data_IF_600945069279
#
_entry.id   IF_600945069279
#
_cell.length_a   1.000
_cell.length_b   1.000
_cell.length_c   1.000
_cell.angle_alpha   90.00
_cell.angle_beta   90.00
_cell.angle_gamma   90.00
#
_symmetry.space_group_name_H-M   'P 1'
#
loop_
_entity.id
_entity.type
_entity.pdbx_description
1 polymer ?
#
# COMPACT_ATOMS: atom_id res chain seq x y z
N UNK A 1 8.70 3.86 2.08
CA UNK A 1 8.19 3.28 1.71
C UNK A 1 8.57 3.24 0.07
N UNK A 2 8.79 4.16 -0.74
CA UNK A 2 9.22 3.74 -2.35
C UNK A 2 10.52 3.19 -2.43
N UNK A 3 11.64 3.92 -2.10
CA UNK A 3 12.99 4.05 -2.49
C UNK A 3 13.75 2.49 -1.60
N UNK A 4 13.43 2.33 -0.33
CA UNK A 4 13.68 0.69 -0.24
C UNK A 4 13.08 -0.39 -0.66
N UNK A 5 11.92 -0.67 -0.70
CA UNK A 5 11.21 -1.58 -1.88
C UNK A 5 11.89 -1.61 -2.90
N UNK A 6 11.96 -0.21 -3.74
CA UNK A 6 12.53 -0.09 -5.06
C UNK A 6 14.71 -1.11 -5.21
N UNK A 7 15.02 -0.78 -3.85
CA UNK A 7 16.43 -1.29 -3.56
C UNK A 7 15.99 -2.77 -3.54
N UNK A 8 15.16 -3.43 -2.34
CA UNK A 8 14.79 -4.66 -2.42
C UNK A 8 14.77 -5.43 -3.79
N UNK A 9 14.17 -4.50 -4.34
CA UNK A 9 13.11 -5.48 -6.03
C UNK A 9 14.62 -5.41 -6.67
N UNK A 10 15.82 -4.65 -6.89
CA UNK A 10 17.09 -4.51 -7.16
C UNK A 10 17.58 -5.42 -6.90
N UNK A 11 17.74 -6.05 -5.57
CA UNK A 11 18.72 -7.12 -5.66
C UNK A 11 17.61 -8.58 -5.80
N UNK A 12 16.47 -8.59 -5.58
CA UNK A 12 16.27 -10.17 -5.94
C UNK A 12 15.80 -10.52 -7.18
N UNK A 13 15.33 -9.22 -7.89
CA UNK A 13 15.02 -9.37 -9.98
C UNK A 13 16.28 -10.33 -10.18
N UNK A 14 17.35 -9.44 -10.34
CA UNK A 14 17.75 -10.90 -10.98
C UNK A 14 18.18 -12.46 -10.93
N UNK A 15 18.05 -12.89 -9.62
CA UNK A 15 17.75 -14.67 -9.39
C UNK A 15 17.17 -15.17 -9.60
N UNK A 16 15.55 -14.05 -9.44
CA UNK A 16 13.97 -14.30 -9.69
C UNK A 16 14.09 -14.89 -11.70
N UNK A 17 14.88 -14.06 -11.87
CA UNK A 17 14.37 -13.83 -13.52
C UNK A 17 15.28 -14.97 -14.28
N UNK A 18 16.19 -15.90 -13.68
CA UNK A 18 17.47 -16.44 -13.70
C UNK A 18 16.80 -17.85 -13.69
N UNK A 19 16.23 -17.83 -12.68
CA UNK A 19 15.43 -18.94 -12.44
C UNK A 19 13.74 -19.28 -12.97
N UNK A 20 13.17 -17.93 -13.63
CA UNK A 20 11.88 -17.68 -13.85
C UNK A 20 10.75 -18.45 -12.71
N UNK A 21 11.50 -17.77 -11.52
CA UNK A 21 10.54 -18.22 -10.62
C UNK A 21 10.68 -17.19 -9.75
N UNK A 22 9.16 -16.24 -8.92
CA UNK A 22 9.11 -15.53 -8.01
C UNK A 22 8.02 -15.00 -7.62
N UNK A 23 7.87 -14.50 -6.67
CA UNK A 23 6.43 -14.01 -5.66
C UNK A 23 7.04 -12.61 -5.00
N UNK A 24 6.50 -11.48 -5.50
CA UNK A 24 6.68 -10.45 -4.42
C UNK A 24 5.55 -10.14 -4.01
N UNK A 25 5.79 -9.33 -3.03
CA UNK A 25 4.59 -8.65 -2.35
C UNK A 25 5.11 -7.10 -2.14
N UNK A 26 4.21 -6.17 -2.46
CA UNK A 26 4.64 -5.12 -1.37
C UNK A 26 3.52 -4.62 -0.71
N UNK A 27 3.65 -3.63 0.30
CA UNK A 27 2.87 -3.69 1.39
C UNK A 27 2.34 -2.01 1.39
N UNK A 28 1.12 -2.06 0.34
CA UNK A 28 0.08 -1.05 0.44
C UNK A 28 -0.25 -0.14 1.43
N UNK A 29 -1.91 0.39 1.22
CA UNK A 29 -2.10 0.51 2.09
C UNK A 29 -3.93 0.92 1.12
N UNK A 30 -4.69 0.72 1.68
CA UNK A 30 -5.97 1.80 1.66
C UNK A 30 -5.65 3.30 1.14
N UNK A 31 -4.89 3.58 1.88
CA UNK A 31 -4.08 5.16 1.46
C UNK A 31 -3.21 4.85 0.50
N UNK A 32 -2.89 4.00 -0.39
CA UNK A 32 -2.22 3.71 -1.90
C UNK A 32 -3.21 4.31 -3.11
N UNK A 33 -4.99 4.33 -2.84
CA UNK A 33 -5.78 4.46 -3.60
C UNK A 33 -6.84 5.42 -3.01
N UNK A 34 -7.39 5.79 -1.86
CA UNK A 34 -8.06 6.47 -1.25
C UNK A 34 -7.11 7.59 -0.36
N UNK A 35 -7.51 9.07 -0.47
CA UNK A 35 -6.70 9.84 0.65
C UNK A 35 -7.81 10.41 1.64
N UNK A 36 -6.79 10.76 2.42
CA UNK A 36 -7.55 11.40 4.28
C UNK A 36 -6.66 12.71 3.96
N UNK A 37 -7.56 14.01 4.36
CA UNK A 37 -6.42 14.86 5.17
C UNK A 37 -5.56 14.52 6.09
N UNK A 38 -4.28 15.25 5.94
CA UNK A 38 -3.16 15.05 6.72
C UNK A 38 -2.13 13.81 6.50
N UNK A 39 -2.72 13.39 5.18
CA UNK A 39 -1.86 12.12 4.90
C UNK A 39 -0.74 12.40 3.59
N UNK A 40 -0.70 13.68 3.55
CA UNK A 40 0.26 14.30 2.40
C UNK A 40 1.63 13.91 2.62
N UNK A 41 1.85 13.85 3.76
CA UNK A 41 3.43 13.01 3.35
C UNK A 41 3.69 11.37 3.03
N UNK A 42 2.78 10.48 3.49
CA UNK A 42 2.14 9.62 3.79
C UNK A 42 1.50 8.74 2.46
N UNK A 43 0.36 8.94 1.96
CA UNK A 43 -0.02 8.95 1.00
C UNK A 43 0.32 8.79 -0.83
N UNK A 44 0.91 9.86 -0.84
CA UNK A 44 1.86 10.06 -2.17
C UNK A 44 2.95 9.13 -2.53
N UNK A 45 3.18 8.01 -0.97
CA UNK A 45 4.97 7.31 -1.16
C UNK A 45 3.75 6.14 -1.41
N UNK A 46 2.58 5.88 -0.98
CA UNK A 46 2.04 4.86 -1.16
C UNK A 46 0.85 3.98 -2.70
N UNK A 47 1.06 5.66 -2.91
CA UNK A 47 0.36 5.94 -4.70
C UNK A 47 1.79 5.09 -5.30
N UNK A 48 2.49 6.18 -5.52
CA UNK A 48 4.16 6.05 -6.01
C UNK A 48 4.58 4.26 -5.70
N UNK A 49 4.37 3.49 -4.57
CA UNK A 49 4.17 2.37 -4.51
C UNK A 49 2.89 1.04 -5.69
N UNK A 50 1.85 1.49 -5.72
CA UNK A 50 1.08 0.69 -6.12
C UNK A 50 1.62 1.34 -7.76
N UNK A 51 2.16 2.15 -8.37
CA UNK A 51 2.76 2.57 -9.48
C UNK A 51 3.33 2.13 -9.95
N UNK A 52 4.54 1.72 -9.10
CA UNK A 52 5.76 1.29 -9.21
C UNK A 52 5.39 -0.02 -9.29
N UNK A 53 4.63 -1.11 -8.33
CA UNK A 53 4.72 -2.28 -8.52
C UNK A 53 3.61 -3.12 -9.61
N UNK A 54 2.50 -2.10 -9.84
CA UNK A 54 1.51 -2.38 -10.93
C UNK A 54 2.56 -1.94 -12.49
N UNK A 55 3.43 -1.55 -12.68
CA UNK A 55 4.33 -1.32 -13.78
C UNK A 55 5.15 -2.66 -13.53
N UNK A 56 5.97 -2.73 -12.93
CA UNK A 56 6.86 -4.12 -12.62
C UNK A 56 5.67 -5.51 -12.62
N UNK A 57 4.33 -5.42 -12.19
CA UNK A 57 3.62 -6.55 -12.61
C UNK A 57 3.84 -7.18 -14.23
N UNK A 58 3.29 -5.92 -15.02
CA UNK A 58 3.50 -6.17 -16.34
C UNK A 58 4.72 -6.44 -17.12
N UNK A 59 5.69 -5.93 -16.44
CA UNK A 59 7.33 -6.08 -16.89
C UNK A 59 7.78 -7.49 -16.72
N UNK A 60 7.11 -8.02 -15.67
CA UNK A 60 7.53 -9.58 -15.30
C UNK A 60 6.84 -10.49 -15.57
N UNK A 61 6.06 -10.41 -16.43
CA UNK A 61 4.79 -11.82 -16.90
C UNK A 61 5.92 -12.55 -17.95
N UNK A 62 6.92 -12.32 -18.78
CA UNK A 62 7.87 -13.22 -19.02
C UNK A 62 8.71 -13.56 -18.55
N UNK A 63 8.77 -13.45 -17.38
CA UNK A 63 9.54 -13.95 -16.69
C UNK A 63 9.05 -15.00 -15.30
N UNK A 64 7.84 -15.15 -15.40
CA UNK A 64 6.75 -15.97 -14.41
C UNK A 64 7.00 -15.83 -13.20
N UNK A 65 7.36 -14.33 -12.76
CA UNK A 65 7.21 -13.39 -11.29
C UNK A 65 6.23 -13.16 -11.35
N UNK A 66 5.06 -13.41 -10.29
CA UNK A 66 4.33 -12.38 -9.75
C UNK A 66 4.32 -11.60 -8.76
N UNK A 67 3.53 -10.66 -9.10
CA UNK A 67 3.50 -9.61 -7.88
C UNK A 67 2.50 -9.00 -7.98
N UNK A 68 2.46 -9.31 -6.30
CA UNK A 68 1.05 -8.54 -5.57
C UNK A 68 0.95 -7.40 -4.44
N UNK A 69 0.41 -6.45 -4.74
CA UNK A 69 0.04 -5.75 -3.75
C UNK A 69 -1.23 -5.91 -2.34
N UNK A 70 -0.63 -5.71 -1.54
CA UNK A 70 -1.52 -5.97 -0.12
C UNK A 70 -1.72 -4.56 0.40
N UNK A 71 -2.87 -4.17 0.62
CA UNK A 71 -3.61 -2.89 0.95
C UNK A 71 -4.66 -2.75 2.03
N UNK A 72 -3.71 -2.67 3.45
CA UNK A 72 -4.27 -2.87 4.63
C UNK A 72 -4.71 -1.88 5.05
N UNK A 73 -6.16 -1.45 5.72
CA UNK A 73 -6.99 -0.83 6.89
C UNK A 73 -6.19 -0.70 7.80
N UNK A 74 -7.11 -0.34 8.13
CA UNK A 74 -6.64 0.70 9.75
C UNK A 74 -6.59 -0.52 10.60
N UNK A 75 -5.32 -0.97 11.59
CA UNK A 75 -4.99 -2.21 12.72
C UNK A 75 -4.79 -1.68 13.69
N UNK A 76 -4.81 -2.29 14.67
CA UNK A 76 -4.60 -1.87 15.79
C UNK A 76 -3.05 -2.38 16.36
N UNK A 77 -2.28 -1.68 16.01
CA UNK A 77 -0.59 -1.99 15.83
C UNK A 77 0.12 -0.62 16.25
N UNK A 78 1.44 -0.93 17.20
CA UNK A 78 2.13 -0.04 17.32
C UNK A 78 2.97 0.94 16.49
N UNK A 79 2.17 1.24 14.97
CA UNK A 79 2.07 2.29 14.18
C UNK A 79 1.46 3.47 14.24
N UNK A 80 0.39 3.35 15.55
CA UNK A 80 -0.09 4.51 16.09
C UNK A 80 0.11 5.26 17.28
N UNK A 81 0.96 4.51 17.63
CA UNK A 81 1.59 5.26 19.19
C UNK A 81 2.94 5.68 18.28
N UNK A 82 3.89 5.12 17.72
CA UNK A 82 4.47 5.60 17.19
C UNK A 82 4.50 6.85 16.05
N UNK A 83 3.19 7.08 15.47
CA UNK A 83 3.03 7.88 14.94
C UNK A 83 2.50 9.22 15.82
N UNK A 84 1.79 8.68 17.12
CA UNK A 84 1.78 9.71 17.72
C UNK A 84 2.56 10.57 18.61
N UNK A 85 3.78 9.64 19.04
CA UNK A 85 5.24 10.45 19.19
C UNK A 85 5.82 11.24 18.38
N UNK A 86 5.72 11.18 17.23
CA UNK A 86 6.33 12.02 15.97
C UNK A 86 5.08 13.26 15.55
N UNK A 87 4.00 13.29 15.69
CA UNK A 87 2.94 14.00 15.70
C UNK A 87 2.74 15.10 17.08
N UNK A 88 3.45 14.43 18.17
CA UNK A 88 3.52 15.64 19.42
C UNK A 88 5.16 16.54 18.86
N UNK A 89 5.95 15.59 18.66
CA UNK A 89 7.26 16.42 18.35
C UNK A 89 7.15 17.48 17.14
N UNK A 90 6.34 17.26 16.24
CA UNK A 90 6.07 17.97 15.12
C UNK A 90 4.82 19.33 15.58
N UNK A 91 3.94 18.85 16.79
CA UNK A 91 3.34 19.94 17.44
C UNK A 91 4.05 21.04 18.11
N UNK A 92 5.17 20.61 18.58
CA UNK A 92 5.87 21.71 19.65
C UNK A 92 6.82 22.36 18.92
N UNK A 93 6.74 22.07 17.52
CA UNK A 93 7.60 22.64 16.53
C UNK A 93 7.38 23.79 15.60
N UNK A 94 5.43 23.72 15.38
CA UNK A 94 4.97 24.79 14.86
C UNK A 94 4.76 25.67 15.45
N UNK A 95 4.76 26.81 14.11
CA UNK A 95 4.73 28.17 14.79
C UNK A 95 3.10 28.51 14.64
N UNK A 96 2.84 29.86 16.00
CA UNK A 96 1.65 29.96 16.15
C UNK A 96 0.31 30.38 14.98
N UNK A 97 1.05 30.98 13.95
CA UNK A 97 0.33 31.17 12.51
C UNK A 97 -0.19 29.67 11.96
N UNK A 98 1.05 28.66 12.02
CA UNK A 98 0.50 27.62 11.06
C UNK A 98 -0.26 27.10 12.19
N UNK A 99 -0.37 26.99 13.52
CA UNK A 99 -1.30 26.22 14.75
C UNK A 99 -2.69 27.21 14.24
N UNK A 100 -2.96 28.31 13.94
CA UNK A 100 -3.88 29.00 13.76
C UNK A 100 -4.39 28.61 12.59
N UNK A 101 -3.93 28.82 11.28
CA UNK A 101 -4.33 28.16 10.00
C UNK A 101 -5.22 26.76 10.43
N UNK A 102 -4.58 25.95 10.86
CA UNK A 102 -5.41 24.40 10.85
C UNK A 102 -5.75 23.84 11.80
N UNK A 103 -6.26 24.51 12.91
CA UNK A 103 -6.53 24.72 14.50
C UNK A 103 -7.55 23.30 15.02
N UNK A 104 -8.38 22.74 13.68
CA UNK A 104 -8.66 21.18 14.03
C UNK A 104 -8.14 20.21 13.58
N UNK A 105 -7.01 20.06 12.76
CA UNK A 105 -6.01 19.34 12.56
C UNK A 105 -4.78 19.60 13.72
N UNK A 106 -4.54 20.69 14.62
CA UNK A 106 -3.58 20.87 15.08
C UNK A 106 -3.96 20.65 16.86
N UNK A 107 -5.64 20.31 16.97
CA UNK A 107 -5.90 20.05 17.90
C UNK A 107 -5.68 18.67 18.20
N UNK A 108 -6.07 17.67 17.01
CA UNK A 108 -6.01 16.08 16.82
C UNK A 108 -4.56 15.68 17.09
N UNK A 109 -3.63 16.51 16.45
CA UNK A 109 -2.46 15.92 17.17
C UNK A 109 -1.55 15.08 17.86
N UNK A 110 -1.37 14.13 17.76
CA UNK A 110 -0.95 13.22 18.96
C UNK A 110 -2.03 12.71 19.94
N UNK A 111 -3.25 12.88 19.76
CA UNK A 111 -4.09 11.73 20.16
C UNK A 111 -4.57 10.47 19.60
N UNK A 112 -4.34 10.21 18.42
CA UNK A 112 -4.48 8.99 17.66
C UNK A 112 -4.03 7.50 18.53
N UNK A 113 -4.33 6.50 19.31
CA UNK A 113 -3.13 6.16 19.40
C UNK A 113 -3.78 4.67 19.03
N UNK A 114 -5.30 4.56 18.49
CA UNK A 114 -5.46 2.82 17.45
C UNK A 114 -6.77 2.37 18.36
N UNK A 115 -6.75 3.50 19.32
CA UNK A 115 -8.03 2.64 20.08
C UNK A 115 -9.59 2.90 19.86
N UNK A 116 -10.40 1.78 19.44
CA UNK A 116 -11.23 1.79 19.16
C UNK A 116 -11.46 0.49 17.73
N UNK A 117 -9.77 0.42 17.33
CA UNK A 117 -9.38 -0.66 16.50
C UNK A 117 -9.90 -2.09 16.54
N UNK A 118 -10.38 -2.67 16.09
CA UNK A 118 -10.79 -4.19 16.64
C UNK A 118 -10.58 -5.63 15.66
N UNK A 119 -9.64 -4.67 14.39
CA UNK A 119 -9.54 -5.73 13.40
C UNK A 119 -8.35 -6.25 13.83
N UNK A 120 -8.28 -7.87 13.51
CA UNK A 120 -7.08 -8.51 13.93
C UNK A 120 -5.78 -8.33 12.81
N UNK A 121 -4.76 -8.18 13.38
CA UNK A 121 -3.76 -7.57 12.56
C UNK A 121 -3.14 -9.23 11.96
N UNK A 122 -3.52 -9.74 12.07
CA UNK A 122 -3.18 -11.25 11.60
C UNK A 122 -3.89 -11.53 10.10
N UNK A 123 -4.94 -10.86 10.22
CA UNK A 123 -5.84 -11.01 8.63
C UNK A 123 -4.76 -10.56 7.39
N UNK A 124 -3.90 -9.87 7.77
CA UNK A 124 -2.91 -9.40 6.69
C UNK A 124 -1.77 -10.62 6.35
N UNK A 125 -1.46 -11.54 7.49
CA UNK A 125 -0.30 -12.24 6.96
C UNK A 125 -1.26 -13.71 6.40
N UNK A 126 -2.70 -14.08 6.97
CA UNK A 126 -3.60 -15.04 6.45
C UNK A 126 -3.33 -14.54 4.71
N UNK A 127 -3.93 -13.40 4.41
CA UNK A 127 -4.32 -12.98 3.40
C UNK A 127 -2.94 -12.94 2.31
N UNK A 128 -1.65 -13.21 3.01
CA UNK A 128 -0.51 -13.31 1.99
C UNK A 128 -0.52 -14.99 2.13
N UNK A 129 -0.47 -15.51 3.07
CA UNK A 129 -0.43 -17.33 3.50
C UNK A 129 -1.30 -17.59 1.87
N UNK A 130 -2.55 -17.15 1.90
CA UNK A 130 -4.01 -17.74 1.03
C UNK A 130 -3.14 -17.06 -0.70
N UNK A 131 -2.43 -16.40 -0.75
CA UNK A 131 -1.93 -15.87 -1.83
C UNK A 131 -0.73 -16.63 -2.81
N UNK A 132 0.21 -17.08 -1.62
CA UNK A 132 1.30 -18.19 -1.34
C UNK A 132 0.73 -19.32 -1.92
N UNK A 133 -0.29 -19.83 -1.26
CA UNK A 133 -0.87 -21.12 -1.68
C UNK A 133 -1.58 -21.21 -3.34
N UNK A 134 -1.86 -20.10 -3.88
CA UNK A 134 -2.57 -19.95 -5.67
C UNK A 134 -1.33 -20.56 -6.61
N UNK A 135 -1.78 -21.40 -7.52
CA UNK A 135 -0.96 -21.14 -8.43
C UNK A 135 -0.29 -20.36 -9.04
N UNK A 136 0.86 -20.07 -9.49
CA UNK A 136 1.59 -18.98 -10.14
C UNK A 136 0.88 -18.34 -11.59
N UNK A 137 1.08 -17.23 -11.41
CA UNK A 137 0.32 -16.59 -12.97
C UNK A 137 -1.22 -16.49 -12.34
N UNK A 138 -1.92 -17.03 -11.36
CA UNK A 138 -3.20 -16.76 -10.82
C UNK A 138 -3.52 -15.67 -10.14
N UNK A 139 -2.33 -15.39 -9.27
CA UNK A 139 -2.49 -14.39 -7.87
C UNK A 139 -3.13 -12.93 -8.48
N UNK A 140 -3.81 -12.27 -7.82
CA UNK A 140 -4.29 -11.11 -7.66
C UNK A 140 -2.93 -10.22 -7.71
N UNK A 141 -3.14 -9.16 -8.59
CA UNK A 141 -2.43 -8.01 -8.15
C UNK A 141 -2.35 -7.40 -7.18
N UNK A 142 -3.75 -7.12 -6.80
CA UNK A 142 -4.39 -6.46 -5.33
C UNK A 142 -5.03 -6.88 -4.78
N UNK A 143 -4.46 -7.06 -3.54
CA UNK A 143 -5.52 -7.69 -2.26
C UNK A 143 -5.70 -6.60 -1.50
N UNK A 144 -6.79 -6.15 -1.03
CA UNK A 144 -7.76 -5.22 0.21
C UNK A 144 -7.61 -5.91 1.37
N UNK A 145 -7.66 -5.79 2.57
CA UNK A 145 -7.10 -6.46 3.43
C UNK A 145 -7.76 -5.69 4.71
N UNK A 146 -9.19 -5.73 4.77
CA UNK A 146 -9.65 -5.15 6.44
C UNK A 146 -11.10 -5.91 6.51
N UNK A 147 -11.54 -6.37 7.96
CA UNK A 147 -12.81 -6.50 8.34
C UNK A 147 -13.98 -5.89 7.83
N UNK A 148 -13.48 -4.46 7.70
CA UNK A 148 -14.56 -3.42 7.66
C UNK A 148 -14.28 -2.91 6.17
N UNK A 149 -14.94 -1.52 5.98
CA UNK A 149 -15.18 -0.97 4.59
C UNK A 149 -13.56 -0.74 4.28
N UNK A 150 -13.58 -1.09 2.66
CA UNK A 150 -12.22 -1.12 1.80
C UNK A 150 -12.90 -0.47 0.35
N UNK A 151 -12.76 0.78 0.78
CA UNK A 151 -13.22 1.75 -0.40
C UNK A 151 -12.13 1.78 -1.74
N UNK A 152 -10.70 1.29 -1.45
CA UNK A 152 -10.40 1.04 -2.75
C UNK A 152 -10.61 -0.03 -3.61
N UNK A 153 -11.54 -1.05 -3.08
CA UNK A 153 -11.92 -2.05 -3.77
C UNK A 153 -12.56 -1.75 -5.40
N UNK A 154 -13.71 -0.57 -5.31
CA UNK A 154 -14.13 -0.11 -6.44
C UNK A 154 -13.28 0.54 -7.17
N UNK A 155 -12.19 1.31 -6.58
CA UNK A 155 -10.85 1.93 -7.72
C UNK A 155 -10.13 0.74 -7.96
N UNK A 156 -9.42 -0.04 -6.90
CA UNK A 156 -8.98 -1.34 -7.92
C UNK A 156 -9.76 -1.64 -9.31
N UNK A 157 -10.94 -2.30 -8.80
CA UNK A 157 -11.85 -2.82 -10.43
C UNK A 157 -11.69 -1.85 -11.34
N UNK A 158 -12.02 -0.37 -11.20
CA UNK A 158 -12.40 0.44 -12.35
C UNK A 158 -10.89 0.62 -13.26
N UNK A 159 -9.89 0.37 -12.11
CA UNK A 159 -8.58 0.89 -12.71
C UNK A 159 -7.75 -0.44 -13.70
N UNK A 160 -8.68 -1.53 -13.18
CA UNK A 160 -8.20 -2.97 -13.74
C UNK A 160 -9.26 -3.16 -15.23
N UNK A 161 -10.41 -2.77 -15.07
CA UNK A 161 -10.94 -3.10 -16.53
C UNK A 161 -10.54 -1.66 -17.15
N UNK A 162 -10.20 -0.36 -17.05
CA UNK A 162 -9.85 0.73 -17.90
C UNK A 162 -8.53 0.03 -18.47
N UNK A 163 -7.18 -0.41 -17.67
CA UNK A 163 -5.93 -0.90 -17.90
C UNK A 163 -5.96 -2.53 -18.80
N UNK A 164 -7.09 -3.17 -18.75
CA UNK A 164 -7.00 -4.34 -19.87
C UNK A 164 -8.30 -3.66 -21.57
N UNK A 165 -8.73 -2.57 -21.20
CA UNK A 165 -9.69 -1.60 -22.57
C UNK A 165 -8.24 -0.45 -22.79
N UNK A 166 -7.10 -0.28 -22.41
CA UNK A 166 -6.38 0.38 -23.43
C UNK A 166 -5.29 -0.94 -23.48
N UNK A 167 -5.06 -1.12 -22.79
CA UNK A 167 -3.60 -2.54 -23.28
C UNK A 167 -3.96 -3.40 -23.58
N UNK A 168 -5.17 -3.96 -23.58
CA UNK A 168 -5.39 -4.86 -25.08
C UNK A 168 -5.77 -5.20 -26.28
N UNK A 169 -5.36 -4.19 -26.89
CA UNK A 169 -5.43 -3.82 -28.58
C UNK A 169 -3.92 -2.93 -28.86
N UNK A 170 -3.43 -3.31 -27.92
CA UNK A 170 -1.77 -2.89 -27.89
C UNK A 170 -0.97 -3.82 -27.98
N UNK A 171 0.32 -3.43 -28.26
CA UNK A 171 1.50 -4.28 -28.51
C UNK A 171 1.77 -5.03 -26.95
N UNK A 172 1.27 -4.37 -25.88
CA UNK A 172 1.35 -4.94 -24.68
C UNK A 172 0.04 -5.96 -24.28
N UNK A 173 -1.06 -5.95 -25.11
CA UNK A 173 -2.01 -6.94 -24.96
C UNK A 173 -1.79 -8.06 -24.95
#
# INVERSE_FOLDING_TARGET
NVFGAQRMLRAVLPGMRKTKLGLIFNISSQLGRVIVPSSGHYSPTKFALEAMSEALAYELVPHNIDVCIIQPGGYPTKVWINRNVLAKELKDRITEDQAAAYPALVSRMGLEDGSGRSADPMDVPRAIGEIIAMPAGTRPLRKAVHPGPKPQEAINQVSSETQVAMLGNSPFG
#
